data_IF_323757870053
#
_entry.id   IF_323757870053
#
_cell.length_a   1.000
_cell.length_b   1.000
_cell.length_c   1.000
_cell.angle_alpha   90.00
_cell.angle_beta   90.00
_cell.angle_gamma   90.00
#
_symmetry.space_group_name_H-M   'P 1'
#
loop_
_entity.id
_entity.type
_entity.pdbx_description
1 polymer ?
#
# COMPACT_ATOMS: atom_id res chain seq x y z
N UNK A 1 13.57 -33.86 -14.72
CA UNK A 1 12.20 -33.54 -14.82
C UNK A 1 11.42 -32.28 -14.30
N UNK A 2 11.00 -31.48 -15.06
CA UNK A 2 10.05 -30.45 -14.71
C UNK A 2 10.18 -29.77 -13.79
N UNK A 3 10.84 -27.99 -13.23
CA UNK A 3 10.61 -27.00 -12.50
C UNK A 3 9.18 -26.36 -12.99
N UNK A 4 8.67 -26.27 -11.53
CA UNK A 4 7.39 -25.13 -11.73
C UNK A 4 8.08 -24.17 -11.29
N UNK A 5 8.23 -23.07 -12.61
CA UNK A 5 8.63 -21.45 -13.10
C UNK A 5 7.75 -21.23 -11.36
N UNK A 6 8.28 -20.23 -10.87
CA UNK A 6 7.28 -19.65 -9.57
C UNK A 6 7.14 -18.33 -10.60
N UNK A 7 5.31 -18.64 -11.24
CA UNK A 7 4.48 -17.55 -11.60
C UNK A 7 4.72 -16.23 -11.09
N UNK A 8 5.28 -15.50 -11.62
CA UNK A 8 5.39 -13.86 -11.54
C UNK A 8 4.38 -13.00 -12.60
N UNK A 9 2.76 -13.58 -11.74
CA UNK A 9 1.59 -12.83 -12.14
C UNK A 9 1.88 -11.95 -11.37
N UNK A 10 2.11 -10.44 -11.78
CA UNK A 10 1.10 -9.24 -10.33
C UNK A 10 0.13 -9.96 -9.44
N UNK A 11 -0.24 -9.98 -8.62
CA UNK A 11 -0.96 -10.20 -7.67
C UNK A 11 -0.95 -9.54 -8.01
N UNK A 12 -3.01 -9.08 -8.08
CA UNK A 12 -4.34 -8.38 -8.16
C UNK A 12 -4.53 -7.71 -6.70
N UNK A 13 -4.46 -6.50 -6.61
CA UNK A 13 -4.49 -5.88 -5.18
C UNK A 13 -5.32 -6.82 -4.55
N UNK A 14 -5.22 -7.97 -3.45
CA UNK A 14 -6.86 -8.13 -2.55
C UNK A 14 -7.71 -7.39 -2.17
N UNK A 15 -9.06 -7.26 -1.91
CA UNK A 15 -10.16 -6.69 -1.76
C UNK A 15 -9.64 -5.77 -0.57
N UNK A 16 -9.17 -6.74 0.52
CA UNK A 16 -8.45 -6.43 1.65
C UNK A 16 -7.55 -5.27 1.34
N UNK A 17 -6.64 -5.07 0.48
CA UNK A 17 -5.55 -4.00 0.36
C UNK A 17 -6.38 -2.72 -0.27
N UNK A 18 -7.19 -2.91 -0.84
CA UNK A 18 -8.32 -1.52 -1.48
C UNK A 18 -8.75 -0.98 -0.56
N UNK A 19 -9.64 -1.89 0.56
CA UNK A 19 -10.30 -1.50 1.64
C UNK A 19 -9.50 -0.88 2.45
N UNK A 20 -8.48 -1.26 3.02
CA UNK A 20 -7.21 -0.99 4.46
C UNK A 20 -6.99 0.45 3.44
N UNK A 21 -6.31 0.63 2.17
CA UNK A 21 -6.05 1.75 1.16
C UNK A 21 -6.72 2.95 1.30
N UNK A 22 -7.75 3.00 1.22
CA UNK A 22 -9.33 3.51 1.46
C UNK A 22 -9.26 4.01 2.37
N UNK A 23 -9.41 3.51 3.79
CA UNK A 23 -9.02 3.96 5.27
C UNK A 23 -7.76 4.90 5.43
N UNK A 24 -7.28 3.94 5.17
CA UNK A 24 -5.64 5.05 5.14
C UNK A 24 -5.86 6.52 4.71
N UNK A 25 -6.03 6.10 3.17
CA UNK A 25 -6.17 7.75 2.59
C UNK A 25 -7.21 8.47 3.58
N UNK A 26 -8.65 8.00 3.62
CA UNK A 26 -9.37 8.76 4.35
C UNK A 26 -8.75 9.56 5.47
N UNK A 27 -8.17 8.34 6.66
CA UNK A 27 -7.90 9.12 8.40
C UNK A 27 -6.55 10.42 7.56
N UNK A 28 -5.86 9.61 6.66
CA UNK A 28 -4.97 10.87 6.24
C UNK A 28 -5.03 12.47 5.95
N UNK A 29 -6.20 12.27 4.90
CA UNK A 29 -6.59 13.55 4.70
C UNK A 29 -7.38 13.57 5.76
N UNK A 30 -8.35 13.75 6.70
CA UNK A 30 -8.93 14.29 7.82
C UNK A 30 -7.69 14.47 8.22
N UNK A 31 -6.97 14.51 8.90
CA UNK A 31 -5.36 15.09 9.78
C UNK A 31 -5.27 15.67 8.56
N UNK A 32 -5.09 16.49 6.93
CA UNK A 32 -4.51 17.29 6.42
C UNK A 32 -3.57 16.85 6.31
N UNK A 33 -2.79 15.52 6.24
CA UNK A 33 -1.53 15.18 5.60
C UNK A 33 -1.61 15.02 4.33
N UNK A 34 -0.01 15.31 4.25
CA UNK A 34 0.09 14.16 2.69
C UNK A 34 0.73 12.94 2.89
N UNK A 35 1.07 12.44 1.94
CA UNK A 35 1.82 11.00 1.66
C UNK A 35 2.65 10.94 2.44
N UNK A 36 3.46 11.87 2.45
CA UNK A 36 5.08 12.09 2.81
C UNK A 36 5.08 12.46 4.42
N UNK A 37 4.47 13.35 4.67
CA UNK A 37 4.37 13.72 6.06
C UNK A 37 3.54 12.35 7.11
N UNK A 38 2.65 11.96 6.23
CA UNK A 38 1.90 10.33 7.19
C UNK A 38 3.27 9.00 6.97
N UNK A 39 3.93 9.10 5.83
CA UNK A 39 4.97 7.91 6.14
C UNK A 39 6.36 8.37 7.20
N UNK A 40 6.85 9.72 6.93
CA UNK A 40 7.29 10.06 8.14
C UNK A 40 6.82 9.65 9.44
N UNK A 41 5.45 9.63 9.79
CA UNK A 41 4.87 9.67 11.34
C UNK A 41 4.94 8.42 11.61
N UNK A 42 5.08 7.39 10.75
CA UNK A 42 4.53 6.08 10.87
C UNK A 42 5.55 5.10 10.97
N UNK A 43 7.15 5.47 10.29
CA UNK A 43 8.44 5.12 10.11
C UNK A 43 8.58 4.79 9.03
N UNK A 44 7.38 4.31 7.90
CA UNK A 44 7.76 3.79 6.69
C UNK A 44 8.23 4.97 5.39
N UNK A 45 8.61 3.96 4.16
CA UNK A 45 8.84 5.29 2.97
C UNK A 45 7.71 5.44 2.28
N UNK A 46 7.70 6.89 1.66
CA UNK A 46 7.07 7.03 0.76
C UNK A 46 6.55 6.05 -0.04
N UNK A 47 7.35 5.28 -0.38
CA UNK A 47 6.77 4.15 -1.38
C UNK A 47 6.06 3.07 -0.64
N UNK A 48 6.19 3.00 0.13
CA UNK A 48 5.21 2.04 0.78
C UNK A 48 4.12 3.02 0.90
N UNK A 49 3.61 3.90 1.58
CA UNK A 49 2.34 4.49 1.67
C UNK A 49 1.94 4.59 -0.01
N UNK A 50 2.70 5.06 -0.85
CA UNK A 50 1.94 5.07 -2.05
C UNK A 50 1.60 3.89 -2.70
N UNK A 51 2.50 2.46 -1.95
CA UNK A 51 1.76 1.17 -2.37
C UNK A 51 0.36 0.76 -1.86
N UNK A 52 0.67 1.14 -0.52
CA UNK A 52 -0.90 0.67 0.36
C UNK A 52 -2.35 1.72 0.46
N UNK A 53 -1.79 2.62 0.36
CA UNK A 53 -2.85 3.84 -0.28
C UNK A 53 -3.40 3.70 -1.40
#
# INVERSE_FOLDING_TARGET
MVNPRHNLSPRAAEPVDVFVGAQIAARRMALGLSQSALADQVGVSFQQVQKYE
#
